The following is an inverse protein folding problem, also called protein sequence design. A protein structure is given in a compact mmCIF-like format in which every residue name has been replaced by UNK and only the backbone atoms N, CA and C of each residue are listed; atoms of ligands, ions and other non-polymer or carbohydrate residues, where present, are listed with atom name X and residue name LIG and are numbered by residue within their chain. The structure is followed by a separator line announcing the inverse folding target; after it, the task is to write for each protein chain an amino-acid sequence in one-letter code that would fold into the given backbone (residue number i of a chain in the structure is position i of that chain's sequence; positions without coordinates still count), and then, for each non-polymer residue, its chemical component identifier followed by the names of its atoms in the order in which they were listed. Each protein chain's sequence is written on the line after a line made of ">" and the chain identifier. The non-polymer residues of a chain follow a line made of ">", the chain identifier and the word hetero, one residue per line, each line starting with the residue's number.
data_IF_468194878986
#
_entry.id   IF_468194878986
#
_cell.length_a   1.000
_cell.length_b   1.000
_cell.length_c   1.000
_cell.angle_alpha   90.00
_cell.angle_beta   90.00
_cell.angle_gamma   90.00
#
_symmetry.space_group_name_H-M   'P 1'
#
loop_
_entity.id
_entity.type
_entity.pdbx_description
1 polymer ?
#
# COMPACT_ATOMS: atom_id res chain seq x y z
N UNK A 1 -18.25 8.76 -7.68
CA UNK A 1 -16.71 8.49 -8.09
C UNK A 1 -17.00 6.96 -8.99
N UNK A 2 -16.07 6.99 -9.74
CA UNK A 2 -15.67 5.63 -10.62
C UNK A 2 -15.08 4.75 -9.77
N UNK A 3 -14.88 3.16 -9.97
CA UNK A 3 -13.98 2.48 -10.05
C UNK A 3 -12.30 3.08 -10.55
N UNK A 4 -12.38 3.40 -11.88
CA UNK A 4 -10.87 4.08 -12.09
C UNK A 4 -10.23 4.75 -11.61
N UNK A 5 -11.53 5.95 -11.25
CA UNK A 5 -11.09 6.88 -10.85
C UNK A 5 -10.48 7.00 -9.10
N UNK A 6 -10.76 5.83 -8.40
CA UNK A 6 -10.28 5.75 -7.23
C UNK A 6 -9.56 4.69 -7.58
N UNK A 7 -9.12 3.49 -8.45
CA UNK A 7 -7.81 3.21 -8.45
C UNK A 7 -6.86 3.83 -8.98
N UNK A 8 -6.94 5.00 -10.10
CA UNK A 8 -5.47 5.96 -10.40
C UNK A 8 -5.44 6.48 -8.85
N UNK A 9 -6.58 7.18 -8.38
CA UNK A 9 -6.01 7.78 -6.66
C UNK A 9 -5.17 7.30 -5.75
N UNK A 10 -5.52 5.82 -6.19
CA UNK A 10 -4.51 5.10 -4.89
C UNK A 10 -3.33 5.00 -5.93
N UNK A 11 -2.87 4.47 -6.96
CA UNK A 11 -1.82 4.17 -7.94
C UNK A 11 -0.65 5.63 -8.02
N UNK A 12 -1.36 7.09 -7.50
CA UNK A 12 -0.34 7.89 -7.78
C UNK A 12 0.47 8.02 -7.47
N UNK A 13 0.89 7.81 -6.28
CA UNK A 13 2.10 7.54 -5.46
C UNK A 13 3.39 6.47 -6.09
N UNK A 14 2.64 5.39 -5.92
CA UNK A 14 3.44 3.98 -6.32
C UNK A 14 4.27 3.96 -7.62
N UNK A 15 3.04 4.56 -8.20
CA UNK A 15 3.41 4.73 -10.17
C UNK A 15 4.90 5.59 -10.37
N UNK A 16 5.34 6.62 -9.08
CA UNK A 16 6.20 7.33 -9.37
C UNK A 16 7.34 6.99 -8.15
N UNK A 17 7.34 5.64 -8.00
CA UNK A 17 8.23 4.82 -6.83
C UNK A 17 9.80 5.34 -7.35
N UNK A 18 10.62 5.47 -7.21
CA UNK A 18 12.17 5.39 -7.13
C UNK A 18 12.58 4.27 -6.48
N UNK A 19 12.34 4.64 -5.34
CA UNK A 19 13.48 2.90 -4.28
C UNK A 19 12.46 2.94 -2.98
N UNK A 20 12.65 1.41 -2.91
CA UNK A 20 12.09 1.11 -1.58
C UNK A 20 12.62 0.31 -1.05
N UNK A 21 12.94 -0.01 0.16
CA UNK A 21 13.76 -1.13 0.76
C UNK A 21 13.24 -1.22 1.94
N UNK A 22 13.32 -2.92 2.29
CA UNK A 22 12.58 -3.35 3.62
C UNK A 22 13.59 -4.13 4.31
N UNK A 23 13.96 -4.33 5.61
CA UNK A 23 15.07 -4.46 6.18
C UNK A 23 14.30 -5.34 7.58
N UNK A 24 14.56 -6.56 7.63
CA UNK A 24 14.07 -7.21 8.94
C UNK A 24 15.67 -7.53 9.51
N UNK A 25 16.23 -7.09 10.69
CA UNK A 25 17.50 -7.07 11.33
C UNK A 25 18.67 -7.32 10.55
N UNK A 26 18.83 -6.21 9.67
CA UNK A 26 19.85 -6.37 8.89
C UNK A 26 19.90 -7.01 7.81
N UNK A 27 18.83 -7.67 7.61
CA UNK A 27 18.45 -8.26 6.55
C UNK A 27 17.78 -7.76 5.31
N UNK A 28 18.51 -7.66 3.93
CA UNK A 28 17.15 -6.66 2.93
C UNK A 28 16.60 -7.83 2.28
N UNK A 29 15.27 -7.52 2.11
CA UNK A 29 14.49 -8.39 1.19
C UNK A 29 14.59 -8.00 -0.07
N UNK A 30 14.98 -9.02 -0.80
CA UNK A 30 15.70 -9.30 -2.46
C UNK A 30 15.25 -8.11 -3.61
N UNK A 31 13.44 -8.61 -3.15
CA UNK A 31 12.94 -7.50 -4.34
C UNK A 31 11.46 -6.76 -3.39
N UNK A 32 11.92 -5.85 -3.01
CA UNK A 32 10.08 -5.26 -2.55
C UNK A 32 9.37 -4.58 -3.38
N UNK A 33 9.60 -4.54 -4.49
CA UNK A 33 8.78 -3.90 -5.73
C UNK A 33 7.91 -4.81 -6.37
N UNK A 34 8.39 -6.21 -6.15
CA UNK A 34 7.25 -7.20 -6.57
C UNK A 34 6.21 -7.49 -5.40
N UNK A 35 6.25 -6.98 -4.34
CA UNK A 35 5.36 -6.88 -3.59
C UNK A 35 4.49 -5.80 -3.81
N UNK A 36 4.34 -5.23 -4.74
CA UNK A 36 2.98 -4.31 -5.15
C UNK A 36 2.04 -4.76 -4.89
N UNK A 37 0.91 -4.41 -5.02
CA UNK A 37 -0.74 -5.19 -4.95
C UNK A 37 -1.58 -4.04 -5.68
N UNK A 38 -2.16 -4.25 -6.47
CA UNK A 38 -3.36 -3.25 -6.78
C UNK A 38 -4.90 -3.73 -6.32
N UNK A 39 -5.70 -3.32 -5.90
CA UNK A 39 -7.02 -4.28 -6.17
C UNK A 39 -7.20 -4.45 -7.68
N UNK A 40 -7.91 -5.52 -7.69
CA UNK A 40 -8.44 -6.01 -9.30
C UNK A 40 -9.75 -5.18 -9.44
N UNK A 41 -10.67 -4.61 -8.30
CA UNK A 41 -11.73 -3.95 -8.50
C UNK A 41 -11.68 -2.94 -7.08
N UNK A 42 -13.28 -2.11 -7.07
CA UNK A 42 -13.60 -1.52 -5.87
C UNK A 42 -14.21 -1.64 -5.12
N UNK A 43 -14.74 -1.07 -3.73
CA UNK A 43 -15.28 -1.38 -2.85
C UNK A 43 -16.82 -0.84 -3.42
N UNK A 44 -17.92 -1.70 -3.92
CA UNK A 44 -19.18 -0.99 -4.21
C UNK A 44 -19.71 -0.72 -2.72
N UNK A 45 -20.20 0.74 -2.41
CA UNK A 45 -20.41 0.87 -0.78
C UNK A 45 -22.02 0.84 -0.76
N UNK A 46 -22.56 0.83 -1.94
CA UNK A 46 -23.96 0.60 -2.05
C UNK A 46 -24.41 -0.87 -2.82
N UNK A 47 -23.08 -1.84 -3.41
CA UNK A 47 -23.63 -2.59 -3.41
C UNK A 47 -24.23 -4.24 -3.19
N UNK A 48 -24.39 -3.95 -1.70
CA UNK A 48 -26.02 -4.96 -0.89
C UNK A 48 -27.15 -4.18 -0.90
N UNK A 49 -27.18 -2.76 -0.97
CA UNK A 49 -28.28 -2.64 -1.55
C UNK A 49 -29.42 -3.34 -2.60
N UNK A 50 -30.43 -3.33 -1.93
CA UNK A 50 -30.99 -4.06 -2.81
C UNK A 50 -31.81 -3.94 -4.22
N UNK A 51 -31.63 -4.41 -5.39
CA UNK A 51 -31.46 -3.88 -6.94
C UNK A 51 -32.88 -3.23 -7.05
N UNK A 52 -34.19 -3.73 -6.63
CA UNK A 52 -35.53 -2.76 -6.67
C UNK A 52 -35.08 -1.87 -6.20
N UNK A 53 -34.20 -0.72 -5.05
CA UNK A 53 -34.14 0.90 -5.33
C UNK A 53 -33.36 1.25 -6.61
N UNK A 54 -32.67 0.83 -7.10
CA UNK A 54 -32.13 1.09 -8.31
C UNK A 54 -30.55 2.09 -7.33
N UNK A 55 -30.04 1.59 -6.36
CA UNK A 55 -29.26 2.06 -6.54
C UNK A 55 -27.82 2.10 -7.17
N UNK A 56 -27.19 3.81 -7.35
CA UNK A 56 -26.00 3.36 -8.74
C UNK A 56 -24.99 3.13 -7.62
N UNK A 57 -23.90 2.79 -8.66
CA UNK A 57 -22.50 2.33 -8.25
C UNK A 57 -21.69 3.14 -7.65
N UNK A 58 -20.92 3.36 -5.96
CA UNK A 58 -20.47 4.45 -5.44
C UNK A 58 -19.29 3.41 -4.80
N UNK A 59 -18.34 3.69 -5.54
CA UNK A 59 -16.47 3.67 -5.32
C UNK A 59 -15.58 4.27 -4.82
N UNK A 60 -16.17 4.45 -3.46
CA UNK A 60 -15.09 5.39 -2.33
C UNK A 60 -13.88 5.25 -2.70
N UNK A 61 -13.60 3.76 -2.76
CA UNK A 61 -11.78 3.24 -2.45
C UNK A 61 -11.61 2.47 -2.79
N UNK A 62 -10.36 2.13 -3.45
CA UNK A 62 -9.40 0.92 -4.32
C UNK A 62 -8.09 1.44 -3.42
N UNK A 63 -7.07 0.14 -3.78
CA UNK A 63 -5.63 -0.37 -2.75
C UNK A 63 -4.79 0.01 -3.58
N UNK A 64 -3.99 0.41 -3.87
CA UNK A 64 -2.49 0.29 -4.27
C UNK A 64 -1.40 0.89 -3.33
N UNK A 65 -0.43 -0.44 -3.26
CA UNK A 65 0.52 -0.25 -2.11
C UNK A 65 1.42 -1.56 -1.95
N UNK A 66 2.30 -1.82 -1.37
CA UNK A 66 3.87 -2.45 -1.07
C UNK A 66 3.19 -3.31 0.24
N UNK A 67 3.01 -4.54 0.13
CA UNK A 67 2.69 -5.70 0.87
C UNK A 67 3.93 -6.63 1.50
N UNK A 68 4.43 -6.31 2.79
CA UNK A 68 5.76 -7.10 3.25
C UNK A 68 4.57 -8.22 4.26
N UNK A 69 5.07 -9.52 3.67
CA UNK A 69 4.87 -10.75 4.52
C UNK A 69 5.52 -11.36 5.03
N UNK A 70 6.07 -11.17 6.62
CA UNK A 70 7.09 -11.68 7.45
C UNK A 70 6.68 -13.40 7.46
N UNK A 71 7.75 -14.19 7.48
CA UNK A 71 7.67 -15.54 8.34
C UNK A 71 7.37 -15.18 9.58
N UNK A 72 6.75 -16.44 10.29
CA UNK A 72 6.69 -16.46 11.80
C UNK A 72 8.09 -16.09 12.23
N UNK A 73 8.40 -15.07 13.26
CA UNK A 73 9.79 -14.50 13.85
C UNK A 73 10.01 -15.23 15.16
N UNK A 74 11.13 -15.09 15.51
CA UNK A 74 11.74 -16.09 16.38
C UNK A 74 11.41 -15.43 17.68
N UNK A 75 11.45 -15.54 18.56
CA UNK A 75 11.03 -15.58 20.08
C UNK A 75 12.45 -14.15 20.01
N UNK A 76 11.81 -12.82 21.13
CA UNK A 76 12.92 -11.83 21.32
C UNK A 76 12.56 -10.62 20.47
N UNK A 77 13.62 -9.60 20.52
CA UNK A 77 13.44 -8.43 19.56
C UNK A 77 14.14 -8.41 18.85
N UNK A 78 12.87 -8.04 17.38
CA UNK A 78 13.27 -8.00 16.26
C UNK A 78 13.04 -5.88 15.54
N UNK A 79 14.25 -5.96 14.81
CA UNK A 79 13.87 -4.67 13.81
C UNK A 79 13.41 -4.37 13.16
N UNK A 80 12.27 -4.22 12.07
CA UNK A 80 11.88 -3.70 10.93
C UNK A 80 11.68 -2.46 10.02
N UNK A 81 12.44 -2.36 9.26
CA UNK A 81 12.78 -0.35 8.67
C UNK A 81 12.01 -0.95 7.48
N UNK A 82 10.78 0.40 6.75
CA UNK A 82 10.85 0.62 5.59
C UNK A 82 11.29 1.75 5.35
N UNK A 83 11.79 1.79 4.05
CA UNK A 83 12.53 3.32 3.41
C UNK A 83 12.27 3.34 1.81
N UNK A 84 11.27 4.36 1.27
CA UNK A 84 10.73 4.52 0.14
C UNK A 84 10.83 6.14 -0.08
N UNK A 85 11.48 6.36 -1.22
CA UNK A 85 11.14 7.39 -1.58
C UNK A 85 10.67 7.13 -3.04
N UNK A 86 9.86 8.51 -3.73
CA UNK A 86 8.85 8.96 -4.58
C UNK A 86 9.22 10.06 -5.32
N UNK A 87 9.23 10.16 -6.79
CA UNK A 87 9.77 11.07 -7.42
C UNK A 87 8.35 11.73 -8.05
N UNK A 88 7.83 13.18 -7.63
CA UNK A 88 6.84 14.31 -7.88
C UNK A 88 7.36 15.44 -7.90
N UNK A 89 7.57 15.58 -9.57
CA UNK A 89 8.03 17.22 -9.51
C UNK A 89 7.23 17.97 -9.28
N UNK A 90 5.55 17.73 -8.98
CA UNK A 90 4.83 19.08 -8.85
C UNK A 90 3.44 17.70 -7.91
N UNK A 91 2.85 18.51 -7.03
CA UNK A 91 1.25 18.19 -6.36
C UNK A 91 1.66 17.93 -4.84
N UNK A 92 0.49 17.37 -4.00
CA UNK A 92 0.40 17.76 -2.55
C UNK A 92 1.68 16.75 -1.69
N UNK A 93 2.00 15.75 -2.43
CA UNK A 93 2.76 14.67 -2.21
C UNK A 93 4.10 14.38 -2.66
N UNK A 94 4.78 15.90 -3.28
CA UNK A 94 5.55 15.75 -3.51
C UNK A 94 7.06 15.50 -2.86
N UNK A 95 7.78 14.78 -3.36
CA UNK A 95 8.95 14.61 -2.52
C UNK A 95 9.04 13.73 -1.00
N UNK A 96 7.94 12.74 -0.95
CA UNK A 96 7.69 12.07 -0.20
C UNK A 96 8.71 10.86 -0.14
N UNK A 97 9.24 11.27 1.35
CA UNK A 97 10.29 10.13 1.70
C UNK A 97 9.39 9.77 3.09
N UNK A 98 9.64 8.13 2.70
CA UNK A 98 9.01 6.99 3.93
C UNK A 98 10.41 6.72 4.90
N UNK A 99 10.58 6.81 6.02
CA UNK A 99 11.54 6.14 6.69
C UNK A 99 10.79 5.61 8.31
N UNK A 100 10.37 4.41 8.03
CA UNK A 100 9.35 3.57 9.27
C UNK A 100 10.40 2.89 9.89
N UNK A 101 10.27 2.63 11.47
CA UNK A 101 10.72 1.53 11.86
C UNK A 101 10.01 1.25 13.03
N UNK A 102 9.90 -0.45 13.13
CA UNK A 102 9.01 -0.91 13.85
C UNK A 102 10.32 -1.57 15.09
N UNK A 103 9.90 -1.91 16.30
CA UNK A 103 10.24 -2.86 17.07
C UNK A 103 9.24 -3.81 17.38
N UNK A 104 9.80 -5.01 17.17
CA UNK A 104 8.81 -6.30 16.99
C UNK A 104 9.53 -7.15 18.30
N UNK A 105 8.20 -7.92 19.35
CA UNK A 105 8.49 -8.22 20.58
C UNK A 105 8.08 -9.66 20.38
N UNK A 106 8.28 -10.35 20.73
CA UNK A 106 7.97 -11.93 20.20
C UNK A 106 8.28 -12.91 21.43
N UNK A 107 7.64 -13.10 22.16
CA UNK A 107 7.09 -14.33 23.47
C UNK A 107 7.19 -15.83 23.43
#
# INVERSE_FOLDING_TARGET
>A
MSCDSAKRSAALNNDELLSIQVELDSMKALNPTSMRVASQDCFNLLGLVPKRYSPPNLYPAATDGYWVMLKPLAKGAHILKFNAMYNREKGAYSKMAQDIEYKIFVK
#
